data_IF_727305651733
#
_entry.id   IF_727305651733
#
_cell.length_a   1.000
_cell.length_b   1.000
_cell.length_c   1.000
_cell.angle_alpha   90.00
_cell.angle_beta   90.00
_cell.angle_gamma   90.00
#
_symmetry.space_group_name_H-M   'P 1'
#
loop_
_entity.id
_entity.type
_entity.pdbx_description
1 polymer ?
#
# COMPACT_ATOMS: atom_id res chain seq x y z
N UNK A 1 5.11 1.90 0.55
CA UNK A 1 6.43 1.55 0.45
C UNK A 1 6.44 0.49 1.77
N UNK A 2 6.69 -0.83 1.74
CA UNK A 2 6.85 -1.80 2.75
C UNK A 2 7.67 -1.08 3.56
N UNK A 3 6.41 -1.35 4.91
CA UNK A 3 7.23 -1.24 6.49
C UNK A 3 8.45 -1.82 6.85
N UNK A 4 9.21 -1.67 7.94
CA UNK A 4 9.97 -2.84 8.89
C UNK A 4 8.95 -4.06 9.08
N UNK A 5 8.10 -4.06 9.57
CA UNK A 5 7.31 -5.23 9.56
C UNK A 5 6.69 -5.64 8.18
N UNK A 6 6.33 -4.82 7.53
CA UNK A 6 6.36 -5.63 5.90
C UNK A 6 6.98 -6.47 5.63
N UNK A 7 8.16 -5.78 5.72
CA UNK A 7 9.56 -6.61 5.26
C UNK A 7 10.41 -7.27 6.00
N UNK A 8 9.87 -7.19 7.24
CA UNK A 8 10.01 -8.59 7.64
C UNK A 8 8.42 -9.88 7.75
N UNK A 9 7.71 -9.52 7.30
CA UNK A 9 6.79 -10.28 7.63
C UNK A 9 6.90 -11.02 5.95
N UNK A 10 7.65 -10.34 4.82
CA UNK A 10 7.64 -10.74 3.78
C UNK A 10 8.83 -11.78 3.91
N UNK A 11 9.78 -11.62 4.41
CA UNK A 11 11.53 -12.52 4.80
C UNK A 11 10.75 -13.71 5.67
N UNK A 12 10.04 -13.49 6.55
CA UNK A 12 9.58 -14.44 7.37
C UNK A 12 8.81 -15.46 6.55
N UNK A 13 8.01 -15.28 5.62
CA UNK A 13 6.79 -16.13 4.92
C UNK A 13 7.49 -16.25 3.80
N UNK A 14 8.61 -15.88 2.78
CA UNK A 14 8.91 -15.72 1.39
C UNK A 14 7.63 -15.76 0.59
N UNK A 15 6.75 -14.68 1.24
CA UNK A 15 5.82 -14.42 0.48
C UNK A 15 6.54 -13.29 -0.52
N UNK A 16 5.90 -12.96 -2.00
CA UNK A 16 6.18 -12.21 -2.84
C UNK A 16 5.02 -10.91 -2.87
N UNK A 17 5.65 -9.65 -3.04
CA UNK A 17 5.47 -8.48 -3.31
C UNK A 17 4.52 -8.10 -4.67
N UNK A 18 3.46 -8.18 -4.60
CA UNK A 18 2.68 -8.21 -5.97
C UNK A 18 1.76 -7.17 -6.44
N UNK A 19 1.65 -6.91 -7.43
CA UNK A 19 0.70 -4.86 -7.65
C UNK A 19 -0.31 -5.90 -8.49
N UNK A 20 -1.55 -4.80 -8.20
CA UNK A 20 -3.08 -5.42 -8.34
C UNK A 20 -3.28 -3.78 -9.72
N UNK A 21 -3.21 -4.42 -10.90
CA UNK A 21 -3.24 -3.48 -11.92
C UNK A 21 -4.72 -2.67 -11.95
N UNK A 22 -5.60 -3.40 -11.17
CA UNK A 22 -6.99 -2.98 -11.43
C UNK A 22 -7.28 -1.94 -10.17
N UNK A 23 -6.77 -2.52 -8.84
CA UNK A 23 -6.89 -2.00 -7.57
C UNK A 23 -5.84 -0.78 -7.17
N UNK A 24 -4.81 -1.26 -8.50
CA UNK A 24 -4.04 0.25 -8.37
C UNK A 24 -3.32 0.19 -6.32
N UNK A 25 -2.86 -1.06 -6.08
CA UNK A 25 -2.36 -1.14 -4.97
C UNK A 25 -1.33 -2.54 -4.74
N UNK A 26 -0.56 -2.66 -3.88
CA UNK A 26 0.68 -3.81 -3.75
C UNK A 26 -0.30 -4.29 -2.92
N UNK A 27 -0.19 -5.67 -3.14
CA UNK A 27 -0.66 -7.00 -1.64
C UNK A 27 0.88 -8.21 -2.17
N UNK A 28 0.03 -9.45 -0.98
CA UNK A 28 0.94 -10.28 -0.75
C UNK A 28 0.01 -11.35 -0.40
N UNK A 29 -0.31 -12.52 -0.46
CA UNK A 29 -0.25 -13.58 0.30
C UNK A 29 0.65 -14.57 1.11
N UNK A 30 0.25 -15.10 2.41
CA UNK A 30 0.77 -15.88 2.83
C UNK A 30 0.08 -16.68 3.80
N UNK A 31 0.39 -17.78 4.19
CA UNK A 31 -0.14 -18.71 5.23
C UNK A 31 0.59 -18.60 6.49
N UNK A 32 -0.24 -18.86 7.62
CA UNK A 32 1.04 -18.11 9.09
C UNK A 32 0.93 -19.87 9.48
N UNK A 33 1.50 -20.29 10.65
CA UNK A 33 1.92 -21.54 11.59
C UNK A 33 0.82 -22.19 12.14
N UNK A 34 -0.66 -21.82 11.94
CA UNK A 34 -2.18 -21.82 12.24
C UNK A 34 -2.92 -22.43 10.72
N UNK A 35 -2.13 -22.48 9.87
CA UNK A 35 -2.84 -22.92 8.20
C UNK A 35 -3.96 -21.84 8.19
N UNK A 36 -3.63 -20.45 8.20
CA UNK A 36 -4.69 -19.82 8.30
C UNK A 36 -4.24 -18.65 6.87
N UNK A 37 -4.64 -18.66 5.57
CA UNK A 37 -4.55 -17.66 4.99
C UNK A 37 -4.86 -16.25 5.10
N UNK A 38 -3.58 -15.51 5.11
CA UNK A 38 -3.58 -14.05 5.29
C UNK A 38 -3.23 -12.91 3.70
N UNK A 39 -3.90 -11.79 3.49
CA UNK A 39 -3.91 -11.28 2.40
C UNK A 39 -3.70 -9.75 2.90
N UNK A 40 -2.41 -9.52 2.34
CA UNK A 40 -2.46 -7.48 3.26
C UNK A 40 -1.76 -6.99 1.93
N UNK A 41 -2.44 -6.01 2.12
CA UNK A 41 -2.94 -4.55 1.24
C UNK A 41 -1.56 -3.40 1.31
N UNK A 42 -1.05 -3.09 0.57
CA UNK A 42 0.06 -1.92 1.29
C UNK A 42 -0.49 -0.32 0.32
N UNK A 43 0.07 0.18 0.71
CA UNK A 43 -0.15 1.65 0.13
C UNK A 43 1.43 2.12 -0.19
N UNK A 44 1.62 2.70 -1.25
CA UNK A 44 2.78 3.46 -1.54
C UNK A 44 2.83 4.81 -2.52
N UNK A 45 3.86 5.53 -2.97
CA UNK A 45 4.07 6.68 -3.63
C UNK A 45 3.08 6.62 -5.21
N UNK A 46 2.98 5.09 -5.97
CA UNK A 46 2.36 4.89 -6.93
C UNK A 46 0.52 4.80 -6.97
N UNK A 47 0.39 4.01 -6.00
CA UNK A 47 -1.08 3.83 -5.26
C UNK A 47 -1.65 4.76 -5.01
N UNK A 48 -0.91 5.91 -4.58
CA UNK A 48 -1.48 7.12 -3.80
C UNK A 48 -1.38 8.12 -4.56
N UNK A 49 -0.37 8.33 -5.57
CA UNK A 49 -0.47 9.27 -6.90
C UNK A 49 -1.28 9.07 -7.88
N UNK A 50 -2.18 7.95 -8.07
CA UNK A 50 -3.38 7.09 -8.23
C UNK A 50 -4.50 8.00 -7.86
N UNK A 51 -4.76 7.98 -6.36
CA UNK A 51 -6.18 8.29 -5.74
C UNK A 51 -5.92 9.54 -5.84
N UNK A 52 -4.86 10.67 -5.67
CA UNK A 52 -4.70 12.07 -5.66
C UNK A 52 -4.87 12.53 -8.02
N UNK A 53 -4.64 12.06 -8.76
CA UNK A 53 -5.41 12.14 -9.99
C UNK A 53 -6.29 11.99 -10.31
N UNK A 54 -7.63 10.71 -9.30
CA UNK A 54 -8.58 10.83 -9.41
C UNK A 54 -8.94 11.92 -8.63
N UNK A 55 -9.09 12.43 -7.74
CA UNK A 55 -9.47 13.44 -6.93
C UNK A 55 -9.45 14.44 -7.92
N UNK A 56 -8.38 14.49 -8.43
CA UNK A 56 -8.32 15.90 -9.53
C UNK A 56 -9.51 15.51 -10.70
N UNK A 57 -9.29 14.71 -11.13
CA UNK A 57 -10.03 14.30 -11.96
C UNK A 57 -11.68 14.43 -12.19
N UNK A 58 -12.28 14.24 -10.86
CA UNK A 58 -13.16 14.16 -10.55
C UNK A 58 -13.52 15.28 -9.78
N UNK A 59 -12.98 16.71 -9.59
CA UNK A 59 -12.86 18.19 -8.90
C UNK A 59 -12.89 18.22 -7.66
N UNK A 60 -12.79 17.45 -6.91
CA UNK A 60 -12.84 17.08 -5.37
C UNK A 60 -12.12 18.44 -4.93
N UNK A 61 -12.51 18.63 -3.55
CA UNK A 61 -12.00 19.90 -3.06
C UNK A 61 -10.89 19.35 -2.13
N UNK A 62 -10.03 18.71 -2.19
CA UNK A 62 -9.22 17.89 -1.43
C UNK A 62 -9.06 16.30 -1.12
N UNK A 63 -8.22 15.78 -0.46
CA UNK A 63 -7.63 14.82 -0.07
C UNK A 63 -7.44 14.97 1.64
N UNK A 64 -8.12 13.48 2.07
CA UNK A 64 -7.52 13.57 3.70
C UNK A 64 -6.98 12.58 3.80
N UNK A 65 -5.84 12.70 4.78
CA UNK A 65 -4.62 11.17 4.73
C UNK A 65 -4.72 10.93 6.31
N UNK A 66 -5.15 9.77 6.81
CA UNK A 66 -4.80 8.85 8.26
C UNK A 66 -3.88 8.40 7.80
N UNK A 67 -2.60 8.80 8.68
CA UNK A 67 -2.07 9.66 9.94
C UNK A 67 -1.30 9.98 9.53
N UNK A 68 -0.49 10.62 10.28
CA UNK A 68 1.25 11.31 9.64
C UNK A 68 1.72 10.70 10.44
N UNK A 69 3.22 10.35 9.83
CA UNK A 69 4.12 9.96 10.87
C UNK A 69 3.97 8.24 9.92
N UNK A 70 3.04 7.30 9.40
CA UNK A 70 2.60 6.04 9.40
C UNK A 70 3.15 5.71 7.46
N UNK A 71 3.21 6.92 7.17
CA UNK A 71 3.06 6.76 5.30
C UNK A 71 4.42 6.50 4.87
N UNK A 72 4.58 6.47 3.63
CA UNK A 72 6.01 6.06 2.63
C UNK A 72 6.41 7.80 2.58
N UNK A 73 7.51 8.14 3.20
CA UNK A 73 7.71 9.36 2.98
C UNK A 73 7.94 9.84 1.15
N UNK A 74 7.96 9.41 0.43
CA UNK A 74 7.94 9.34 -0.99
C UNK A 74 6.32 9.75 -1.23
N UNK A 75 5.45 9.76 -0.33
CA UNK A 75 3.89 10.14 -1.49
C UNK A 75 3.82 12.10 -1.23
N UNK A 76 4.86 12.24 -0.28
CA UNK A 76 4.94 13.77 -0.26
C UNK A 76 5.38 14.29 -1.42
N UNK A 77 5.83 14.17 -2.52
CA UNK A 77 6.69 14.68 -3.27
C UNK A 77 5.36 14.16 -5.07
N UNK A 78 4.12 13.15 -4.51
CA UNK A 78 3.55 13.37 -5.75
C UNK A 78 2.32 14.45 -5.26
N UNK A 79 1.68 14.94 -4.18
CA UNK A 79 1.12 15.74 -3.72
C UNK A 79 1.41 17.01 -4.63
#
# INVERSE_FOLDING_TARGET
MPTDETLDLLLKTNAQLEWDEEKQADFFTYIDGNDQKHLVWLEDSRSFKYKIDLAKAYQLGGIFIWYLGGEDPEIWKVI
#
